data_IF_575264266241
#
_entry.id   IF_575264266241
#
_cell.length_a   1.000
_cell.length_b   1.000
_cell.length_c   1.000
_cell.angle_alpha   90.00
_cell.angle_beta   90.00
_cell.angle_gamma   90.00
#
_symmetry.space_group_name_H-M   'P 1'
#
loop_
_entity.id
_entity.type
_entity.pdbx_description
1 polymer ?
#
# COMPACT_ATOMS: atom_id res chain seq x y z
N UNK A 1 -13.31 -16.44 2.18
CA UNK A 1 -12.09 -17.04 1.82
C UNK A 1 -10.75 -15.77 1.54
N UNK A 2 -10.00 -15.30 2.38
CA UNK A 2 -8.97 -14.17 2.10
C UNK A 2 -7.80 -14.43 1.36
N UNK A 3 -7.61 -14.91 0.12
CA UNK A 3 -6.34 -15.40 -0.14
C UNK A 3 -6.06 -14.56 -1.04
N UNK A 4 -7.06 -13.92 -1.63
CA UNK A 4 -6.37 -12.98 -3.03
C UNK A 4 -5.26 -11.40 -2.29
N UNK A 5 -5.69 -10.90 -1.06
CA UNK A 5 -4.97 -9.96 -0.45
C UNK A 5 -3.60 -10.56 -0.34
N UNK A 6 -3.31 -11.56 0.73
CA UNK A 6 -2.19 -12.37 0.70
C UNK A 6 -1.43 -12.80 -0.38
N UNK A 7 -1.68 -13.55 -1.74
CA UNK A 7 -1.11 -13.17 -2.77
C UNK A 7 -0.69 -11.85 -3.62
N UNK A 8 -1.09 -11.14 -3.33
CA UNK A 8 -0.73 -9.34 -4.09
C UNK A 8 0.19 -8.60 -3.40
N UNK A 9 0.19 -9.19 -2.01
CA UNK A 9 1.50 -8.73 -1.01
C UNK A 9 2.23 -9.29 -0.99
N UNK A 10 2.57 -10.46 -1.21
CA UNK A 10 3.52 -11.69 -1.57
C UNK A 10 3.92 -11.23 -3.21
N UNK A 11 3.60 -10.81 -4.03
CA UNK A 11 4.24 -10.31 -5.07
C UNK A 11 3.92 -9.26 -4.89
N UNK A 12 3.70 -8.32 -4.96
CA UNK A 12 3.88 -6.51 -4.07
C UNK A 12 5.84 -6.81 -3.47
N UNK A 13 5.14 -7.27 -2.21
CA UNK A 13 7.06 -7.84 -1.56
C UNK A 13 7.97 -8.06 -2.76
N UNK A 14 7.70 -9.41 -3.42
CA UNK A 14 9.20 -9.75 -4.46
C UNK A 14 9.44 -8.22 -5.33
N UNK A 15 8.37 -6.97 -5.47
CA UNK A 15 8.79 -6.31 -6.46
C UNK A 15 9.57 -5.29 -5.55
N UNK A 16 9.05 -4.95 -4.46
CA UNK A 16 9.77 -4.14 -2.88
C UNK A 16 11.34 -4.45 -2.39
N UNK A 17 11.08 -5.32 -2.38
CA UNK A 17 12.07 -6.52 -1.31
C UNK A 17 13.74 -5.92 -2.16
N UNK A 18 14.82 -6.21 -1.19
CA UNK A 18 16.16 -5.71 -1.20
C UNK A 18 16.16 -4.60 -2.24
N UNK A 19 15.63 -3.01 -1.87
CA UNK A 19 16.02 -2.12 -2.94
C UNK A 19 15.89 -2.19 -4.24
N UNK A 20 15.19 -2.70 -4.69
CA UNK A 20 14.41 -3.63 -6.11
C UNK A 20 14.06 -2.20 -6.50
N UNK A 21 13.39 -1.43 -5.96
CA UNK A 21 12.46 -0.13 -6.15
C UNK A 21 13.18 1.31 -5.63
N UNK A 22 13.68 1.11 -7.15
CA UNK A 22 14.95 2.73 -6.75
C UNK A 22 15.91 2.87 -5.27
N UNK A 23 16.19 1.90 -5.20
CA UNK A 23 17.20 1.59 -4.34
C UNK A 23 16.57 2.40 -2.74
N UNK A 24 14.98 2.35 -2.65
CA UNK A 24 14.78 2.35 -1.69
C UNK A 24 14.46 1.19 -0.85
N UNK A 25 14.58 1.48 0.71
CA UNK A 25 13.86 0.75 1.77
C UNK A 25 12.48 0.35 2.31
N UNK A 26 11.95 -0.71 1.51
CA UNK A 26 10.32 -0.53 2.29
C UNK A 26 10.73 -1.84 3.43
N UNK A 27 9.63 -1.34 4.35
CA UNK A 27 9.23 -2.37 5.16
C UNK A 27 7.93 -2.80 5.06
N UNK A 28 7.58 -4.04 5.35
CA UNK A 28 6.27 -4.41 5.94
C UNK A 28 5.06 -4.89 6.57
N UNK A 29 4.21 -4.39 6.67
CA UNK A 29 3.66 -4.54 8.21
C UNK A 29 3.68 -3.60 9.33
N UNK A 30 4.31 -2.40 8.85
CA UNK A 30 4.53 -1.38 9.62
C UNK A 30 3.26 -0.72 10.30
N UNK A 31 3.87 -0.84 11.55
CA UNK A 31 2.87 -0.31 12.57
C UNK A 31 3.38 1.05 13.32
N UNK A 32 2.48 2.56 12.54
CA UNK A 32 2.21 3.56 12.37
C UNK A 32 1.01 3.60 13.44
N UNK A 33 1.31 3.93 15.03
CA UNK A 33 0.28 3.20 16.22
C UNK A 33 -0.57 4.74 15.52
N UNK A 34 -1.70 4.61 15.81
CA UNK A 34 -2.55 3.35 16.19
C UNK A 34 -3.03 2.46 15.37
N UNK A 35 -2.13 2.83 13.63
CA UNK A 35 -2.56 2.19 12.57
C UNK A 35 -1.35 1.05 12.55
N UNK A 36 -1.70 -0.07 11.44
CA UNK A 36 -0.66 -0.97 10.68
C UNK A 36 -1.12 -0.80 9.15
N UNK A 37 0.39 -0.39 8.60
CA UNK A 37 0.42 -0.22 7.23
C UNK A 37 0.67 -1.59 6.10
N UNK A 38 0.31 -1.86 5.12
CA UNK A 38 0.74 -3.08 4.50
C UNK A 38 2.72 -3.01 4.17
N UNK A 39 2.78 -2.05 3.32
CA UNK A 39 4.31 -1.39 3.54
C UNK A 39 4.86 0.49 3.75
N UNK A 40 5.48 0.34 3.98
CA UNK A 40 6.06 1.71 4.64
C UNK A 40 7.08 2.05 4.03
N UNK A 41 7.85 2.90 3.23
CA UNK A 41 9.54 3.52 3.00
C UNK A 41 9.40 4.58 3.86
N UNK A 42 10.56 4.77 4.58
CA UNK A 42 10.64 5.93 5.00
C UNK A 42 11.77 7.13 4.70
N UNK A 43 12.41 6.73 3.36
CA UNK A 43 13.04 7.33 3.03
C UNK A 43 12.44 8.63 1.93
N UNK A 44 11.09 8.18 1.69
CA UNK A 44 10.02 9.15 0.89
C UNK A 44 9.27 9.22 1.99
N UNK A 45 8.93 8.84 3.27
CA UNK A 45 7.60 9.19 3.90
C UNK A 45 6.27 8.61 3.00
N UNK A 46 6.32 7.10 2.53
CA UNK A 46 5.72 6.40 1.85
C UNK A 46 4.73 5.17 2.16
N UNK A 47 3.62 5.49 2.23
CA UNK A 47 2.84 3.94 2.47
C UNK A 47 2.02 3.90 1.37
N UNK A 48 2.16 2.05 1.36
CA UNK A 48 1.46 1.38 0.06
C UNK A 48 0.39 0.71 0.90
N UNK A 49 -0.51 0.70 0.41
CA UNK A 49 -1.54 -0.36 1.35
C UNK A 49 -2.64 -1.05 -0.49
N UNK A 50 -2.94 -2.23 -0.13
CA UNK A 50 -3.25 -3.06 -0.79
C UNK A 50 -5.25 -3.29 -0.25
N UNK A 51 -6.09 -2.69 -0.99
CA UNK A 51 -7.00 -2.97 -0.93
C UNK A 51 -7.64 -4.18 -1.15
N UNK A 52 -7.60 -5.21 -0.60
CA UNK A 52 -8.49 -6.18 -0.89
C UNK A 52 -9.79 -6.73 -1.10
N UNK A 53 -10.97 -4.73 -1.08
CA UNK A 53 -12.01 -4.47 -1.23
C UNK A 53 -13.16 -5.36 -0.34
N UNK A 54 -14.09 -4.45 -0.34
CA UNK A 54 -15.17 -4.45 0.72
C UNK A 54 -15.21 -3.92 1.95
N UNK A 55 -15.36 -3.11 2.51
CA UNK A 55 -16.75 -2.23 3.27
C UNK A 55 -17.11 -0.54 3.42
N UNK A 56 -17.44 -0.67 2.65
CA UNK A 56 -18.52 0.64 2.46
C UNK A 56 -19.80 0.98 3.12
N UNK A 57 -19.31 0.82 4.74
CA UNK A 57 -20.13 1.57 6.05
C UNK A 57 -19.40 2.67 6.37
N UNK A 58 -20.69 3.25 6.39
CA UNK A 58 -20.17 4.77 6.91
C UNK A 58 -19.06 5.06 7.97
N UNK A 59 -19.12 4.05 8.99
CA UNK A 59 -18.07 3.60 10.12
C UNK A 59 -16.84 3.67 9.54
N UNK A 60 -16.66 2.98 8.08
CA UNK A 60 -15.28 2.46 7.40
C UNK A 60 -14.93 3.52 6.91
N UNK A 61 -15.59 4.39 6.10
CA UNK A 61 -15.26 5.66 5.76
C UNK A 61 -15.00 6.57 6.74
N UNK A 62 -15.49 6.74 7.57
CA UNK A 62 -15.57 8.03 8.82
C UNK A 62 -13.77 7.91 9.28
N UNK A 63 -13.35 6.24 9.74
CA UNK A 63 -12.51 5.50 10.44
C UNK A 63 -11.13 6.03 9.00
N UNK A 64 -11.52 5.48 8.03
CA UNK A 64 -10.51 5.44 6.85
C UNK A 64 -9.78 6.94 6.58
N UNK A 65 -11.21 7.91 6.34
CA UNK A 65 -10.91 9.90 6.52
C UNK A 65 -9.91 9.61 7.63
N UNK A 66 -10.13 9.45 8.68
CA UNK A 66 -9.44 10.07 10.53
C UNK A 66 -7.89 9.48 9.86
N UNK A 67 -8.12 8.18 9.74
CA UNK A 67 -6.50 7.43 9.50
C UNK A 67 -5.57 8.18 8.41
N UNK A 68 -6.42 8.35 7.12
CA UNK A 68 -5.32 8.97 6.18
C UNK A 68 -5.49 10.66 6.46
N UNK A 69 -5.99 11.36 7.46
CA UNK A 69 -5.15 12.59 7.85
C UNK A 69 -4.28 12.70 8.65
N UNK A 70 -4.42 11.24 9.61
CA UNK A 70 -3.74 11.62 10.61
C UNK A 70 -1.99 10.75 10.05
N UNK A 71 -2.14 9.88 9.27
CA UNK A 71 -0.98 9.78 8.26
C UNK A 71 -0.53 11.05 7.20
N UNK A 72 -1.37 11.75 7.03
CA UNK A 72 -0.81 12.73 6.28
C UNK A 72 -0.42 13.63 6.87
N UNK A 73 -0.80 13.92 8.51
CA UNK A 73 -0.43 15.02 9.17
C UNK A 73 1.55 14.50 9.94
N UNK A 74 1.74 13.07 9.49
CA UNK A 74 3.15 12.99 9.53
C UNK A 74 3.92 12.87 8.27
N UNK A 75 3.57 14.01 7.31
CA UNK A 75 4.17 14.20 6.01
C UNK A 75 4.17 12.97 5.57
N UNK A 76 3.33 11.57 5.59
CA UNK A 76 3.63 10.35 4.51
C UNK A 76 2.33 10.49 3.81
N UNK A 77 2.81 9.89 2.05
CA UNK A 77 2.17 9.61 1.25
C UNK A 77 1.50 8.33 1.42
N UNK A 78 -0.03 8.60 0.86
CA UNK A 78 -0.64 7.47 0.77
C UNK A 78 -0.95 6.53 -0.33
N UNK A 79 -0.49 5.58 -0.72
CA UNK A 79 -0.71 5.40 -1.80
C UNK A 79 -1.64 4.20 -1.89
N UNK A 80 -2.82 3.43 -2.50
CA UNK A 80 -4.05 2.66 -2.63
C UNK A 80 -3.78 1.82 -3.69
N UNK A 81 -3.34 0.25 -4.02
CA UNK A 81 -3.76 -0.19 -4.99
C UNK A 81 -5.03 -1.44 -4.77
N UNK A 82 -5.72 -1.29 -5.91
CA UNK A 82 -6.41 -2.02 -5.87
C UNK A 82 -6.11 -3.58 -6.46
N UNK A 83 -6.58 -4.35 -5.82
CA UNK A 83 -6.31 -6.22 -6.49
C UNK A 83 -7.29 -6.89 -7.76
N UNK A 84 -8.12 -6.05 -7.99
CA UNK A 84 -8.79 -6.15 -9.18
C UNK A 84 -8.20 -6.14 -10.35
N UNK A 85 -7.00 -5.01 -10.43
CA UNK A 85 -6.51 -5.01 -12.10
C UNK A 85 -5.03 -5.70 -11.92
N UNK A 86 -5.75 -7.39 -12.12
CA UNK A 86 -4.82 -8.14 -12.63
C UNK A 86 -3.45 -7.74 -12.93
N UNK A 87 -2.26 -8.43 -11.97
CA UNK A 87 -1.27 -8.49 -12.09
C UNK A 87 -1.24 -10.02 -13.20
N UNK A 88 -2.26 -9.82 -14.21
CA UNK A 88 -2.32 -10.94 -14.92
C UNK A 88 -2.06 -10.32 -16.55
N UNK A 89 -1.99 -8.88 -17.02
CA UNK A 89 -1.39 -8.25 -18.74
C UNK A 89 -1.03 -7.23 -17.78
N UNK A 90 -0.11 -7.04 -18.40
CA UNK A 90 0.51 -5.44 -18.66
C UNK A 90 0.78 -4.11 -17.43
N UNK A 91 0.21 -4.62 -16.35
CA UNK A 91 0.53 -3.99 -15.05
C UNK A 91 2.03 -4.20 -14.57
N UNK A 92 2.99 -4.01 -15.67
CA UNK A 92 3.95 -4.42 -14.91
C UNK A 92 4.78 -3.66 -13.94
N UNK A 93 5.88 -3.59 -13.16
CA UNK A 93 6.15 -2.33 -12.37
C UNK A 93 6.33 -1.04 -12.57
N UNK A 94 6.59 -1.00 -14.01
CA UNK A 94 6.03 0.74 -14.66
C UNK A 94 4.73 1.24 -14.33
N UNK A 95 3.60 0.57 -13.79
CA UNK A 95 2.44 1.38 -13.52
C UNK A 95 2.29 1.81 -11.87
N UNK A 96 3.47 1.18 -11.37
CA UNK A 96 3.46 1.53 -9.85
C UNK A 96 4.70 2.35 -10.06
N UNK A 97 5.80 2.75 -11.06
CA UNK A 97 6.60 4.08 -10.85
C UNK A 97 5.64 5.33 -11.22
N UNK A 98 4.83 4.92 -12.44
CA UNK A 98 4.05 5.94 -12.79
C UNK A 98 2.83 6.69 -11.97
N UNK A 99 2.97 6.21 -10.75
CA UNK A 99 1.68 6.49 -9.75
C UNK A 99 2.66 7.62 -8.84
N UNK A 100 3.61 7.20 -8.64
CA UNK A 100 4.75 7.77 -8.07
C UNK A 100 5.28 9.24 -8.20
N UNK A 101 5.13 9.57 -9.45
CA UNK A 101 5.56 10.55 -10.41
C UNK A 101 4.18 11.53 -10.93
#
# INVERSE_FOLDING_TARGET
MRHTATDAEHLMWQILRVKRFMNLKFRRQHVIKPYIVDFYCHEIGLVIELDGSQHGTDDAIKYDVERTKFLEALDLTIIRYWNHEGLGHGCGVGGFVASMF
#
